data_IF_661616848844
#
_entry.id   IF_661616848844
#
_cell.length_a   1.000
_cell.length_b   1.000
_cell.length_c   1.000
_cell.angle_alpha   90.00
_cell.angle_beta   90.00
_cell.angle_gamma   90.00
#
_symmetry.space_group_name_H-M   'P 1'
#
loop_
_entity.id
_entity.type
_entity.pdbx_description
1 polymer ?
#
# COMPACT_ATOMS: atom_id res chain seq x y z
N UNK A 1 -11.27 9.54 27.65
CA UNK A 1 -12.19 8.06 27.79
C UNK A 1 -12.07 7.87 26.09
N UNK A 2 -10.78 7.60 25.51
CA UNK A 2 -9.87 7.36 24.47
C UNK A 2 -9.95 5.64 24.36
N UNK A 3 -11.14 5.09 23.21
CA UNK A 3 -11.34 3.95 22.89
C UNK A 3 -10.69 3.42 22.32
N UNK A 4 -9.61 2.27 22.45
CA UNK A 4 -8.79 1.61 22.11
C UNK A 4 -9.80 1.00 21.15
N UNK A 5 -9.47 1.24 20.01
CA UNK A 5 -10.77 0.10 19.46
C UNK A 5 -9.53 -1.17 18.95
N UNK A 6 -9.87 -2.11 19.68
CA UNK A 6 -9.54 -3.37 18.89
C UNK A 6 -9.22 -3.60 17.63
N UNK A 7 -8.11 -3.72 16.83
CA UNK A 7 -8.21 -3.53 15.42
C UNK A 7 -8.38 -5.62 15.17
N UNK A 8 -9.76 -5.11 14.50
CA UNK A 8 -10.32 -6.17 13.48
C UNK A 8 -9.38 -6.11 12.56
N UNK A 9 -8.88 -7.46 12.17
CA UNK A 9 -7.59 -7.63 11.11
C UNK A 9 -8.29 -7.23 10.02
N UNK A 10 -8.53 -6.40 9.24
CA UNK A 10 -9.20 -6.16 8.23
C UNK A 10 -8.34 -6.31 6.59
N UNK A 11 -8.95 -5.92 5.26
CA UNK A 11 -7.75 -5.71 3.88
C UNK A 11 -6.55 -5.34 4.59
N UNK A 12 -6.38 -4.26 4.93
CA UNK A 12 -5.41 -3.14 5.23
C UNK A 12 -4.29 -4.03 5.63
N UNK A 13 -4.32 -4.80 7.01
CA UNK A 13 -3.76 -5.36 7.36
C UNK A 13 -3.28 -7.28 6.61
N UNK A 14 -3.82 -7.32 6.14
CA UNK A 14 -4.04 -8.81 5.19
C UNK A 14 -2.94 -8.06 3.93
N UNK A 15 -3.61 -6.90 3.52
CA UNK A 15 -2.22 -6.31 2.17
C UNK A 15 -1.32 -6.36 2.64
N UNK A 16 -0.89 -5.20 3.92
CA UNK A 16 0.18 -5.08 4.26
C UNK A 16 1.13 -6.17 4.63
N UNK A 17 0.27 -7.46 5.02
CA UNK A 17 1.27 -8.35 5.39
C UNK A 17 2.00 -9.40 3.28
N UNK A 18 0.90 -9.06 2.58
CA UNK A 18 1.13 -9.89 1.54
C UNK A 18 3.03 -8.71 0.68
N UNK A 19 2.12 -7.45 1.00
CA UNK A 19 3.48 -6.35 0.67
C UNK A 19 4.96 -6.45 1.65
N UNK A 20 4.71 -6.32 2.86
CA UNK A 20 6.01 -6.30 3.44
C UNK A 20 6.73 -7.69 3.62
N UNK A 21 5.85 -9.08 3.07
CA UNK A 21 6.78 -10.28 2.77
C UNK A 21 7.65 -9.96 1.02
N UNK A 22 6.92 -8.84 0.30
CA UNK A 22 6.97 -9.00 -0.66
C UNK A 22 8.34 -7.65 -0.97
N UNK A 23 8.19 -6.68 0.34
CA UNK A 23 9.27 -5.81 0.66
C UNK A 23 10.49 -6.36 1.51
N UNK A 24 10.38 -7.66 2.23
CA UNK A 24 11.28 -7.84 2.69
C UNK A 24 11.42 -7.00 4.48
N UNK A 25 10.46 -6.32 4.43
CA UNK A 25 10.03 -5.59 5.80
C UNK A 25 9.08 -4.24 5.68
N UNK A 26 8.50 -3.87 6.85
CA UNK A 26 7.78 -3.22 7.25
C UNK A 26 7.19 -1.70 6.19
N UNK A 27 5.69 -1.87 5.84
CA UNK A 27 5.59 -0.74 5.00
C UNK A 27 5.96 0.70 5.06
N UNK A 28 6.66 1.58 4.22
CA UNK A 28 7.32 3.10 4.54
C UNK A 28 6.43 3.72 4.72
N UNK A 29 5.08 3.35 4.29
CA UNK A 29 3.79 4.47 3.72
C UNK A 29 2.29 3.98 4.78
N UNK A 30 1.38 4.57 5.23
CA UNK A 30 0.52 3.84 5.07
C UNK A 30 -0.58 3.29 4.62
N UNK A 31 -0.86 2.42 4.96
CA UNK A 31 -2.22 1.83 3.44
C UNK A 31 -3.29 1.78 3.82
N UNK A 32 -4.56 2.19 3.76
CA UNK A 32 -5.61 2.12 3.34
C UNK A 32 -6.61 1.47 2.87
N UNK A 33 -7.34 0.64 3.23
CA UNK A 33 -8.14 -0.35 2.37
C UNK A 33 -9.67 0.03 2.42
N UNK A 34 -10.07 -0.57 1.22
CA UNK A 34 -11.60 -0.70 0.53
C UNK A 34 -12.82 -0.75 1.96
N UNK A 35 -12.31 -1.33 3.09
CA UNK A 35 -12.95 -1.87 3.99
C UNK A 35 -13.13 -0.81 5.33
N UNK A 36 -11.93 0.16 5.39
CA UNK A 36 -12.11 1.46 5.76
C UNK A 36 -11.02 0.90 6.92
N UNK A 37 -10.24 -0.34 6.87
CA UNK A 37 -9.14 -0.31 7.57
C UNK A 37 -7.81 0.31 7.25
N UNK A 38 -6.96 0.41 8.38
CA UNK A 38 -5.80 1.62 8.01
C UNK A 38 -4.63 0.27 8.58
N UNK A 39 -2.91 0.48 8.39
CA UNK A 39 -2.18 0.34 9.11
C UNK A 39 -1.05 1.00 8.39
N UNK A 40 -0.05 0.34 8.75
CA UNK A 40 1.73 1.16 8.92
C UNK A 40 1.83 2.59 9.48
N UNK A 41 2.78 3.65 9.14
CA UNK A 41 3.62 4.44 9.94
C UNK A 41 2.44 5.32 9.94
N UNK A 42 2.00 6.17 11.16
CA UNK A 42 1.56 7.08 12.14
C UNK A 42 1.31 8.10 10.93
N UNK A 43 2.58 9.02 10.40
CA UNK A 43 2.87 10.36 10.02
C UNK A 43 3.50 9.83 8.76
N UNK A 44 2.81 10.70 7.74
CA UNK A 44 3.37 10.82 6.17
C UNK A 44 2.14 10.39 5.35
N UNK A 45 2.35 10.13 4.24
CA UNK A 45 0.85 9.75 3.22
C UNK A 45 0.56 8.34 3.07
N UNK A 46 -0.58 7.98 2.76
CA UNK A 46 -1.52 7.15 3.19
C UNK A 46 -1.32 6.28 1.28
N UNK A 47 -1.32 5.45 1.31
CA UNK A 47 -1.97 4.45 -0.40
C UNK A 47 -3.30 4.23 0.36
N UNK A 48 -4.28 4.50 -0.99
CA UNK A 48 -5.75 4.46 -0.64
C UNK A 48 -5.99 3.24 -1.51
N UNK A 49 -6.43 2.02 -1.21
CA UNK A 49 -6.96 1.03 -2.06
C UNK A 49 -8.28 1.21 -2.02
N UNK A 50 -9.04 1.77 -3.18
CA UNK A 50 -10.42 1.85 -3.10
C UNK A 50 -11.13 0.55 -3.59
N UNK A 51 -10.70 -0.36 -4.28
CA UNK A 51 -11.88 -1.31 -5.25
C UNK A 51 -10.63 -2.79 -5.05
N UNK A 52 -11.39 -3.90 -4.14
CA UNK A 52 -10.64 -5.26 -4.12
C UNK A 52 -10.60 -5.46 -5.69
N UNK A 53 -11.48 -5.10 -6.43
CA UNK A 53 -12.02 -6.11 -7.93
C UNK A 53 -10.53 -5.60 -8.58
N UNK A 54 -10.22 -3.72 -8.67
CA UNK A 54 -9.00 -3.12 -9.22
C UNK A 54 -7.54 -4.10 -8.83
N UNK A 55 -7.42 -4.05 -7.56
CA UNK A 55 -6.36 -5.31 -7.06
C UNK A 55 -6.14 -6.50 -7.49
N UNK A 56 -7.35 -7.62 -7.98
CA UNK A 56 -7.42 -8.63 -7.98
C UNK A 56 -6.70 -8.31 -10.00
N UNK A 57 -7.67 -7.41 -10.73
CA UNK A 57 -7.12 -6.97 -12.16
C UNK A 57 -5.45 -6.66 -11.77
N UNK A 58 -4.66 -5.53 -11.57
CA UNK A 58 -3.56 -5.94 -11.35
C UNK A 58 -2.65 -7.21 -11.23
N UNK A 59 -2.75 -7.73 -9.79
CA UNK A 59 -2.54 -8.83 -9.57
C UNK A 59 -2.38 -10.10 -10.93
N UNK A 60 -3.21 -9.82 -12.06
CA UNK A 60 -2.99 -11.36 -13.41
C UNK A 60 -2.66 -10.11 -14.26
N UNK A 61 -2.03 -8.85 -14.28
CA UNK A 61 -1.38 -7.85 -15.68
C UNK A 61 -0.16 -7.10 -14.41
N UNK A 62 0.42 -7.94 -13.70
CA UNK A 62 1.98 -7.03 -13.02
C UNK A 62 2.45 -6.36 -13.80
N UNK A 63 3.03 -4.65 -13.41
CA UNK A 63 3.90 -4.10 -13.93
C UNK A 63 2.92 -2.66 -13.56
N UNK A 64 4.56 -1.91 -13.91
CA UNK A 64 4.40 0.00 -13.72
C UNK A 64 3.11 0.53 -14.19
N UNK A 65 2.66 -0.01 -15.54
CA UNK A 65 1.89 0.55 -16.22
C UNK A 65 0.19 -0.04 -15.28
N UNK A 66 -0.12 -1.18 -15.03
CA UNK A 66 -1.23 -1.27 -14.01
C UNK A 66 -1.59 -0.49 -12.94
N UNK A 67 -0.02 -0.14 -11.83
CA UNK A 67 -0.49 0.27 -11.01
C UNK A 67 -0.85 2.04 -11.54
N UNK A 68 0.30 2.54 -13.03
CA UNK A 68 -0.55 4.07 -13.06
C UNK A 68 -1.62 3.65 -13.56
N UNK A 69 -2.53 3.13 -14.04
CA UNK A 69 -4.05 2.49 -14.64
C UNK A 69 -4.94 2.94 -13.27
N UNK A 70 -4.39 2.13 -12.48
CA UNK A 70 -5.07 2.09 -10.99
C UNK A 70 -5.19 3.35 -10.54
N UNK A 71 -4.06 4.05 -10.56
CA UNK A 71 -3.88 5.14 -10.11
C UNK A 71 -4.90 6.26 -10.84
N UNK A 72 -4.84 6.71 -11.82
CA UNK A 72 -5.59 7.50 -12.91
C UNK A 72 -7.15 7.31 -13.17
N UNK A 73 -7.20 5.61 -12.86
CA UNK A 73 -8.67 5.25 -12.88
C UNK A 73 -9.07 5.49 -11.25
N UNK A 74 -8.73 5.63 -10.82
CA UNK A 74 -8.96 6.44 -8.75
C UNK A 74 -9.11 5.04 -8.03
N UNK A 75 -8.83 3.58 -8.34
CA UNK A 75 -9.02 2.48 -7.96
C UNK A 75 -7.80 2.36 -6.45
N UNK A 76 -6.42 3.09 -6.89
CA UNK A 76 -5.70 2.89 -6.64
C UNK A 76 -5.16 4.74 -6.15
N UNK A 77 -5.29 5.60 -4.54
CA UNK A 77 -4.68 6.64 -4.73
C UNK A 77 -3.77 6.67 -3.43
N UNK A 78 -3.34 8.30 -3.46
CA UNK A 78 -2.43 8.37 -2.42
C UNK A 78 -3.41 9.84 -1.60
N UNK A 79 -3.39 9.47 -0.69
CA UNK A 79 -3.46 10.80 0.36
C UNK A 79 -2.46 10.94 0.80
N UNK A 80 -2.08 12.30 0.25
CA UNK A 80 -0.98 13.08 0.80
C UNK A 80 0.03 13.76 -0.37
N UNK A 81 1.43 14.05 -0.01
CA UNK A 81 1.99 14.26 -0.79
C UNK A 81 2.58 12.55 -1.53
N UNK A 82 2.41 12.71 -2.86
CA UNK A 82 2.44 11.62 -3.71
C UNK A 82 3.99 11.75 -3.58
N UNK A 83 4.95 12.71 -3.72
CA UNK A 83 6.32 12.77 -4.39
C UNK A 83 6.89 12.29 -3.24
N UNK A 84 6.35 12.26 -1.78
CA UNK A 84 6.73 11.93 -1.08
C UNK A 84 6.83 10.34 -0.26
N UNK A 85 5.25 9.76 -1.05
CA UNK A 85 5.22 8.44 -0.93
C UNK A 85 6.01 7.46 -2.03
N UNK A 86 6.35 8.22 -2.84
CA UNK A 86 7.17 7.27 -4.20
C UNK A 86 8.85 7.22 -3.24
N UNK A 87 9.05 8.67 -3.14
CA UNK A 87 10.50 8.82 -2.05
C UNK A 87 10.39 7.57 -1.19
N UNK A 88 9.57 7.69 -0.27
CA UNK A 88 9.66 6.41 0.54
C UNK A 88 9.74 5.26 0.43
N UNK A 89 9.12 4.81 -0.55
CA UNK A 89 9.17 3.44 -1.16
C UNK A 89 9.77 2.91 -2.14
N UNK A 90 10.81 4.11 -2.47
CA UNK A 90 12.23 4.15 -3.08
C UNK A 90 13.38 3.67 -2.22
N UNK A 91 13.25 4.42 -0.84
CA UNK A 91 14.33 4.39 0.10
C UNK A 91 14.17 3.12 0.67
N UNK A 92 12.91 2.48 0.53
CA UNK A 92 12.89 1.38 1.35
C UNK A 92 13.11 0.27 0.75
N UNK A 93 12.88 0.13 -0.84
CA UNK A 93 13.24 -0.64 -2.13
C UNK A 93 15.52 -1.04 -2.19
N UNK A 94 15.70 0.52 -1.86
CA UNK A 94 17.13 0.62 -2.02
C UNK A 94 17.50 -0.24 -0.89
N UNK A 95 17.15 0.23 0.11
CA UNK A 95 18.12 -0.33 1.73
C UNK A 95 17.74 -1.91 1.66
N UNK A 96 16.40 -2.30 1.03
CA UNK A 96 16.49 -3.54 1.27
C UNK A 96 17.20 -4.37 0.17
N UNK A 97 17.27 -3.83 -0.80
CA UNK A 97 17.76 -4.65 -2.24
C UNK A 97 17.54 -5.59 -3.00
N UNK A 98 15.78 -5.44 -2.86
CA UNK A 98 14.49 -5.89 -3.74
C UNK A 98 15.24 -6.27 -5.48
N UNK A 99 15.84 -7.33 -5.18
CA UNK A 99 15.91 -7.39 -7.35
C UNK A 99 14.50 -7.92 -7.30
N UNK A 100 13.63 -6.97 -8.41
CA UNK A 100 12.36 -7.63 -9.08
C UNK A 100 12.57 -9.07 -9.36
N UNK A 101 11.68 -10.24 -9.17
CA UNK A 101 11.56 -11.18 -9.48
C UNK A 101 11.51 -11.29 -11.11
N UNK A 102 12.67 -12.44 -11.63
CA UNK A 102 12.89 -12.58 -12.98
C UNK A 102 11.75 -13.08 -13.72
#
# INVERSE_FOLDING_TARGET
MSTVRTARTGAAHRLAALVEDALGGPLPVRLRAWDGTETGPSEGPAVVVRSRRALRRLLWQPGELGLAQAYVTRELDVDGDLADGLRRMWEATRERRLHPPR
#
